data_IF_051006027460
#
_entry.id   IF_051006027460
#
_cell.length_a   1.000
_cell.length_b   1.000
_cell.length_c   1.000
_cell.angle_alpha   90.00
_cell.angle_beta   90.00
_cell.angle_gamma   90.00
#
_symmetry.space_group_name_H-M   'P 1'
#
loop_
_entity.id
_entity.type
_entity.pdbx_description
1 polymer ?
#
# COMPACT_ATOMS: atom_id res chain seq x y z
N UNK A 1 -0.95 31.27 1.34
CA UNK A 1 -0.95 29.84 1.71
C UNK A 1 -1.48 30.10 3.45
N UNK A 2 -2.67 29.18 3.48
CA UNK A 2 -3.52 28.86 4.60
C UNK A 2 -2.68 28.62 5.77
N UNK A 3 -2.92 29.57 6.93
CA UNK A 3 -1.98 29.24 8.33
C UNK A 3 -2.63 28.48 9.01
N UNK A 4 -2.96 27.36 8.57
CA UNK A 4 -3.82 26.49 8.82
C UNK A 4 -3.99 25.16 9.03
N UNK A 5 -3.59 23.75 9.28
CA UNK A 5 -4.13 22.14 8.82
C UNK A 5 -5.42 22.59 8.37
N UNK A 6 -5.63 21.99 7.12
CA UNK A 6 -7.16 21.62 6.98
C UNK A 6 -7.57 20.44 7.70
N UNK A 7 -6.54 19.43 8.19
CA UNK A 7 -7.15 18.21 9.03
C UNK A 7 -7.23 18.55 9.88
N UNK A 8 -6.37 19.19 10.96
CA UNK A 8 -6.84 19.77 12.16
C UNK A 8 -6.56 21.02 12.82
N UNK A 9 -6.59 21.81 11.69
CA UNK A 9 -6.32 23.15 12.11
C UNK A 9 -5.04 23.68 13.03
N UNK A 10 -4.21 22.82 13.07
CA UNK A 10 -2.60 23.56 13.80
C UNK A 10 -2.19 24.16 13.06
N UNK A 11 -1.35 25.84 13.63
CA UNK A 11 -1.14 26.27 12.91
C UNK A 11 0.78 26.58 12.70
N UNK A 12 1.20 25.45 13.05
CA UNK A 12 2.71 25.07 13.02
C UNK A 12 2.80 23.82 11.31
N UNK A 13 3.53 24.37 10.88
CA UNK A 13 4.09 23.45 9.73
C UNK A 13 5.35 23.18 10.55
N UNK A 14 6.09 21.73 10.56
CA UNK A 14 7.49 21.29 10.09
C UNK A 14 8.11 21.17 8.56
N UNK A 15 9.49 21.18 8.32
CA UNK A 15 10.26 20.53 7.28
C UNK A 15 10.71 19.00 7.82
N UNK A 16 10.50 17.98 7.94
CA UNK A 16 11.52 17.12 7.73
C UNK A 16 12.61 16.57 6.42
N UNK A 17 13.74 17.66 7.07
CA UNK A 17 15.02 17.07 5.89
C UNK A 17 15.46 15.83 5.55
N UNK A 18 14.96 15.20 6.22
CA UNK A 18 15.38 13.04 5.91
C UNK A 18 14.36 13.15 4.62
N UNK A 19 13.26 13.79 4.35
CA UNK A 19 12.29 12.87 3.35
C UNK A 19 12.04 14.53 2.82
N UNK A 20 12.71 15.32 2.67
CA UNK A 20 12.36 16.76 2.04
C UNK A 20 10.53 16.81 2.03
N UNK A 21 10.18 17.00 2.94
CA UNK A 21 7.97 17.08 3.06
C UNK A 21 8.09 17.75 4.44
N UNK A 22 6.96 19.00 3.58
CA UNK A 22 6.85 19.69 4.67
C UNK A 22 5.08 18.56 5.32
N UNK A 23 5.05 18.73 6.73
CA UNK A 23 4.27 18.07 7.55
C UNK A 23 3.36 19.13 8.52
N UNK A 24 2.27 18.41 8.79
CA UNK A 24 1.70 18.78 10.24
C UNK A 24 2.14 18.51 11.19
N UNK A 25 2.83 18.54 12.67
CA UNK A 25 3.12 17.87 13.43
C UNK A 25 2.17 17.44 14.08
N UNK A 26 0.98 17.63 14.20
CA UNK A 26 -0.21 16.91 14.99
C UNK A 26 -0.65 16.25 14.73
N UNK A 27 -1.16 16.43 12.99
CA UNK A 27 -1.61 14.83 12.53
C UNK A 27 -1.31 14.13 10.99
N UNK A 28 0.18 14.84 10.69
CA UNK A 28 0.80 14.09 9.91
C UNK A 28 0.48 14.37 8.84
N UNK A 29 -0.27 15.64 8.05
CA UNK A 29 -0.85 16.25 7.05
C UNK A 29 0.48 16.87 6.28
N UNK A 30 0.97 16.23 4.75
CA UNK A 30 2.16 16.71 4.28
C UNK A 30 1.27 17.86 3.41
N UNK A 31 2.12 19.15 3.36
CA UNK A 31 1.31 20.05 2.32
C UNK A 31 2.28 20.15 1.03
N UNK A 32 3.51 20.02 0.83
CA UNK A 32 4.20 19.32 -0.14
C UNK A 32 5.92 18.86 0.10
N UNK A 33 6.13 18.60 -0.88
CA UNK A 33 7.64 18.29 -1.20
C UNK A 33 8.74 19.29 -1.77
N UNK A 34 9.74 18.98 -0.96
CA UNK A 34 11.05 19.89 -2.03
C UNK A 34 11.86 18.73 -2.17
N UNK A 35 12.52 19.10 -3.56
CA UNK A 35 13.57 18.05 -4.36
C UNK A 35 14.87 18.12 -3.52
N UNK A 36 14.36 16.95 -2.42
CA UNK A 36 15.91 16.26 -2.01
C UNK A 36 16.96 15.76 -3.52
N UNK A 37 18.37 16.33 -3.57
CA UNK A 37 18.85 15.48 -4.60
C UNK A 37 19.28 14.46 -4.16
N UNK A 38 18.80 13.58 -5.52
CA UNK A 38 19.52 12.22 -5.48
C UNK A 38 18.39 10.91 -4.78
N UNK A 39 17.38 10.74 -5.81
CA UNK A 39 17.07 9.23 -6.01
C UNK A 39 15.88 9.20 -7.23
N UNK A 40 15.59 10.56 -8.11
CA UNK A 40 14.82 10.23 -9.11
C UNK A 40 15.15 9.76 -10.31
N UNK A 41 16.81 9.03 -10.25
CA UNK A 41 16.75 8.86 -12.12
C UNK A 41 16.18 7.08 -12.30
N UNK A 42 15.70 6.75 -11.18
CA UNK A 42 15.18 5.27 -11.64
C UNK A 42 14.18 4.90 -11.82
N UNK A 43 12.86 6.00 -11.97
CA UNK A 43 11.82 5.72 -11.66
C UNK A 43 11.13 5.35 -12.93
N UNK A 44 11.66 6.64 -14.15
CA UNK A 44 11.56 6.47 -15.49
C UNK A 44 11.77 5.55 -16.82
N UNK A 45 12.83 4.55 -15.95
CA UNK A 45 13.05 3.29 -17.28
C UNK A 45 11.90 1.98 -17.19
N UNK A 46 11.76 2.55 -15.67
CA UNK A 46 10.44 0.91 -15.74
C UNK A 46 9.07 0.98 -16.11
N UNK A 47 8.74 1.78 -16.59
CA UNK A 47 7.47 2.87 -17.09
C UNK A 47 6.46 2.55 -18.64
N UNK A 48 7.82 2.19 -19.25
CA UNK A 48 7.64 1.80 -20.68
C UNK A 48 7.01 0.61 -21.15
N UNK A 49 6.82 -0.30 -20.17
CA UNK A 49 6.14 -1.50 -20.17
C UNK A 49 4.76 -1.66 -20.12
N UNK A 50 3.72 -0.86 -21.24
CA UNK A 50 2.93 -1.80 -21.68
C UNK A 50 1.83 -2.28 -21.34
N UNK A 51 0.41 -2.30 -21.90
CA UNK A 51 -0.39 -3.51 -22.44
C UNK A 51 -0.64 -4.86 -22.41
N UNK A 52 0.78 -5.47 -21.56
CA UNK A 52 1.19 -6.80 -21.28
C UNK A 52 -0.24 -7.28 -20.88
N UNK A 53 -1.29 -7.95 -21.39
CA UNK A 53 -1.93 -9.00 -20.71
C UNK A 53 -1.44 -10.18 -20.86
N UNK A 54 -0.32 -9.93 -19.30
CA UNK A 54 0.52 -11.09 -19.31
C UNK A 54 0.10 -12.38 -18.61
N UNK A 55 0.38 -13.41 -19.81
CA UNK A 55 -0.25 -14.93 -19.72
C UNK A 55 0.44 -15.61 -18.62
N UNK A 56 0.17 -15.90 -17.38
CA UNK A 56 0.91 -16.13 -16.37
C UNK A 56 0.72 -17.92 -16.38
N UNK A 57 1.38 -18.47 -16.00
CA UNK A 57 1.04 -20.54 -16.58
C UNK A 57 1.18 -20.99 -14.71
N UNK A 58 1.64 -20.76 -14.37
CA UNK A 58 1.78 -21.03 -12.68
C UNK A 58 0.48 -21.86 -12.43
N UNK A 59 0.85 -22.87 -11.52
CA UNK A 59 -0.24 -23.42 -10.15
C UNK A 59 -0.83 -22.13 -9.26
N UNK A 60 -1.72 -22.24 -8.60
CA UNK A 60 -2.61 -21.30 -7.89
C UNK A 60 -1.38 -21.28 -6.63
N UNK A 61 -0.99 -22.58 -6.29
CA UNK A 61 -0.35 -22.02 -4.98
C UNK A 61 1.38 -21.71 -5.57
N UNK A 62 1.31 -21.49 -6.24
CA UNK A 62 3.24 -20.99 -6.98
C UNK A 62 2.61 -18.94 -6.54
N UNK A 63 1.30 -19.09 -6.89
CA UNK A 63 0.61 -17.19 -7.47
C UNK A 63 0.64 -17.11 -5.99
N UNK A 64 0.51 -17.96 -4.42
CA UNK A 64 0.10 -17.58 -3.45
C UNK A 64 1.65 -17.07 -3.03
N UNK A 65 2.14 -17.94 -2.93
CA UNK A 65 3.90 -17.67 -2.17
C UNK A 65 4.58 -16.66 -3.01
N UNK A 66 4.47 -16.42 -4.06
CA UNK A 66 5.01 -15.31 -4.50
C UNK A 66 4.43 -13.85 -3.93
N UNK A 67 2.95 -13.80 -3.89
CA UNK A 67 2.64 -12.69 -3.52
C UNK A 67 2.89 -12.34 -2.18
N UNK A 68 3.26 -13.34 -0.93
CA UNK A 68 3.54 -13.47 0.05
C UNK A 68 4.89 -12.92 0.08
N UNK A 69 5.72 -13.43 -1.13
CA UNK A 69 6.89 -12.84 -0.62
C UNK A 69 7.04 -11.71 -1.27
N UNK A 70 6.71 -11.52 -1.97
CA UNK A 70 6.41 -9.69 -2.43
C UNK A 70 5.90 -8.79 -1.23
N UNK A 71 4.48 -9.04 -1.02
CA UNK A 71 4.93 -8.30 0.02
C UNK A 71 5.82 -8.16 1.16
N UNK A 72 6.06 -9.00 1.93
CA UNK A 72 7.74 -8.93 2.72
C UNK A 72 8.50 -8.63 2.52
N UNK A 73 8.99 -8.35 0.94
CA UNK A 73 10.17 -7.40 0.26
C UNK A 73 9.91 -6.10 -0.29
N UNK A 74 7.95 -6.28 -0.53
CA UNK A 74 7.96 -4.23 -0.31
C UNK A 74 7.74 -3.64 0.95
N UNK A 75 7.03 -4.15 1.92
CA UNK A 75 7.18 -4.24 3.96
C UNK A 75 8.70 -4.11 4.09
N UNK A 76 9.42 -4.54 3.93
CA UNK A 76 10.80 -4.58 4.58
C UNK A 76 11.29 -3.40 3.92
N UNK A 77 11.47 -3.05 2.49
CA UNK A 77 11.58 -1.74 2.10
C UNK A 77 11.00 -0.39 2.48
N UNK A 78 9.92 -0.65 2.90
CA UNK A 78 9.11 0.45 3.29
C UNK A 78 9.49 0.43 5.10
N UNK A 79 10.16 -0.20 5.82
CA UNK A 79 10.34 0.02 6.88
C UNK A 79 8.99 -0.81 7.57
N UNK A 80 7.88 -0.99 7.20
CA UNK A 80 6.37 -1.28 8.17
C UNK A 80 6.65 -1.87 9.27
N UNK A 81 5.75 -1.70 10.22
CA UNK A 81 5.48 -2.90 11.42
C UNK A 81 5.85 -4.14 11.27
N UNK A 82 6.29 -4.89 12.09
CA UNK A 82 5.43 -6.52 11.82
C UNK A 82 3.96 -6.57 12.01
N UNK A 83 3.28 -6.32 12.54
CA UNK A 83 1.74 -5.82 12.57
C UNK A 83 0.56 -5.47 11.36
N UNK A 84 1.64 -4.74 10.91
CA UNK A 84 1.25 -4.32 9.71
C UNK A 84 1.09 -5.40 8.45
N UNK A 85 2.74 -5.70 8.16
CA UNK A 85 3.18 -6.89 7.31
C UNK A 85 1.92 -8.43 7.93
N UNK A 86 1.91 -8.82 9.15
CA UNK A 86 0.51 -10.11 9.40
C UNK A 86 -0.89 -9.27 8.72
N UNK A 87 -0.90 -8.31 9.16
CA UNK A 87 -2.57 -7.78 8.91
C UNK A 87 -2.29 -8.14 6.84
N UNK A 88 -1.58 -7.63 6.43
CA UNK A 88 -1.44 -7.57 5.55
C UNK A 88 -1.39 -8.82 4.49
N UNK A 89 -0.87 -10.09 4.89
CA UNK A 89 -1.07 -11.05 4.88
C UNK A 89 -2.12 -11.86 4.89
N UNK A 90 -3.07 -11.74 6.02
CA UNK A 90 -3.68 -11.96 6.34
C UNK A 90 -5.62 -11.35 5.37
N UNK A 91 -5.06 -10.01 5.06
CA UNK A 91 -5.63 -9.41 3.99
C UNK A 91 -5.93 -10.34 2.70
N UNK A 92 -4.64 -10.19 2.00
CA UNK A 92 -4.44 -11.09 0.84
C UNK A 92 -4.85 -12.60 1.27
N UNK A 93 -4.48 -13.44 2.22
CA UNK A 93 -5.33 -14.76 1.90
C UNK A 93 -6.91 -14.57 2.09
N UNK A 94 -7.63 -13.80 2.46
CA UNK A 94 -8.82 -13.54 2.51
C UNK A 94 -9.14 -13.14 1.00
N UNK A 95 -8.54 -12.22 0.58
CA UNK A 95 -8.55 -12.21 -1.13
C UNK A 95 -8.18 -13.19 -1.72
N UNK A 96 -7.52 -13.61 -1.70
CA UNK A 96 -6.88 -15.69 -2.12
C UNK A 96 -7.77 -16.19 -2.21
N UNK A 97 -8.47 -16.43 -0.94
CA UNK A 97 -9.68 -17.63 -0.82
C UNK A 97 -10.72 -17.58 -1.36
N UNK A 98 -11.02 -15.99 -1.65
CA UNK A 98 -12.57 -15.62 -1.96
C UNK A 98 -12.46 -15.37 -3.66
N UNK A 99 -11.46 -16.33 -4.35
CA UNK A 99 -10.99 -15.75 -5.75
C UNK A 99 -11.04 -14.25 -6.02
N UNK A 100 -10.99 -13.21 -5.55
CA UNK A 100 -11.40 -11.93 -5.76
C UNK A 100 -10.92 -11.36 -6.74
N UNK A 101 -9.12 -11.72 -6.78
CA UNK A 101 -8.41 -11.42 -7.77
C UNK A 101 -8.62 -11.86 -9.56
N UNK A 102 -9.33 -12.95 -9.21
CA UNK A 102 -9.73 -13.72 -10.78
C UNK A 102 -11.28 -13.22 -10.73
N UNK A 103 -12.07 -12.84 -9.76
CA UNK A 103 -13.26 -12.33 -10.12
C UNK A 103 -13.26 -10.97 -10.79
N UNK A 104 -12.20 -10.28 -10.44
CA UNK A 104 -12.29 -9.08 -10.59
C UNK A 104 -10.65 -8.10 -11.78
N UNK A 105 -9.94 -9.55 -12.12
CA UNK A 105 -9.06 -9.76 -12.77
C UNK A 105 -7.49 -8.62 -12.66
N UNK A 106 -7.92 -8.67 -11.02
CA UNK A 106 -6.17 -8.21 -10.90
C UNK A 106 -5.16 -8.92 -10.84
N UNK A 107 -3.72 -8.30 -11.46
CA UNK A 107 -2.77 -8.63 -12.10
C UNK A 107 -1.64 -9.00 -10.64
N UNK A 108 -0.98 -9.88 -10.07
CA UNK A 108 -0.88 -10.58 -9.45
C UNK A 108 0.25 -9.79 -8.45
N UNK A 109 1.14 -9.20 -9.05
CA UNK A 109 2.17 -8.26 -8.92
C UNK A 109 1.76 -7.06 -8.57
N UNK A 110 0.27 -6.25 -8.70
CA UNK A 110 -0.34 -5.39 -8.05
C UNK A 110 -1.13 -5.52 -6.88
N UNK A 111 -1.31 -6.81 -6.74
CA UNK A 111 -2.08 -7.37 -5.02
C UNK A 111 -1.05 -7.14 -3.89
N UNK A 112 0.24 -7.03 -3.72
CA UNK A 112 1.15 -7.67 -2.64
C UNK A 112 1.10 -5.76 -2.64
N UNK A 113 1.53 -5.20 -3.22
CA UNK A 113 1.29 -3.25 -2.90
C UNK A 113 -0.48 -3.17 -2.45
N UNK A 114 -1.18 -3.15 -2.90
CA UNK A 114 -2.41 -2.98 -2.49
C UNK A 114 -2.75 -3.14 -1.19
N UNK A 115 -2.65 -5.09 -0.85
CA UNK A 115 -3.22 -5.43 0.55
C UNK A 115 -2.33 -4.31 1.49
N UNK A 116 -0.92 -4.02 1.28
CA UNK A 116 -0.09 -3.19 2.25
C UNK A 116 -0.43 -1.85 2.31
N UNK A 117 -1.13 -1.14 1.22
CA UNK A 117 -2.24 -0.51 1.35
C UNK A 117 -3.17 -0.11 1.87
N UNK A 118 -3.70 -1.38 1.95
CA UNK A 118 -5.23 -1.96 2.58
C UNK A 118 -5.00 -2.04 3.93
N UNK A 119 -3.98 -2.79 4.25
CA UNK A 119 -3.77 -2.81 5.91
C UNK A 119 -3.07 -1.23 6.51
N UNK A 120 -2.26 -0.66 5.85
CA UNK A 120 -2.08 0.93 6.62
C UNK A 120 -2.79 1.85 6.28
N UNK A 121 -4.23 1.93 5.72
CA UNK A 121 -5.79 2.28 5.49
C UNK A 121 -6.23 1.94 6.94
N UNK A 122 -6.59 0.04 6.71
CA UNK A 122 -7.02 0.57 8.14
C UNK A 122 -6.47 0.73 9.73
N UNK A 123 -5.24 0.56 9.61
CA UNK A 123 -4.44 0.95 11.17
C UNK A 123 -4.28 1.95 11.16
N UNK A 124 -4.52 3.14 10.32
CA UNK A 124 -4.26 4.52 10.17
C UNK A 124 -2.78 4.67 9.95
N UNK A 125 -2.02 3.68 9.79
CA UNK A 125 -0.39 3.93 9.43
C UNK A 125 -0.55 4.70 8.05
N UNK A 126 0.53 5.89 8.26
CA UNK A 126 0.53 6.61 6.99
C UNK A 126 1.87 5.89 6.18
N UNK A 127 1.75 5.86 4.60
CA UNK A 127 2.16 5.33 3.75
C UNK A 127 2.40 6.24 2.51
N UNK A 128 3.19 6.35 1.95
CA UNK A 128 3.84 7.17 0.64
C UNK A 128 3.65 6.54 -0.58
N UNK A 129 2.55 6.71 -1.44
CA UNK A 129 2.76 5.71 -2.52
C UNK A 129 3.66 5.81 -3.36
N UNK A 130 4.55 7.04 -3.64
CA UNK A 130 5.76 7.07 -4.64
C UNK A 130 6.42 6.04 -3.72
N UNK A 131 7.05 5.60 -2.87
CA UNK A 131 8.11 5.04 -2.32
C UNK A 131 6.95 3.47 -3.09
N UNK A 132 5.32 3.42 -2.63
CA UNK A 132 5.03 1.97 -2.57
C UNK A 132 5.46 1.79 -4.41
N UNK A 133 5.26 2.52 -5.04
CA UNK A 133 4.94 2.27 -6.55
C UNK A 133 6.52 2.18 -7.04
N UNK A 134 7.43 2.72 -6.18
CA UNK A 134 9.31 2.95 -6.72
C UNK A 134 9.62 1.13 -6.05
N UNK A 135 9.08 0.55 -4.85
CA UNK A 135 9.32 -0.75 -4.79
C UNK A 135 8.56 -2.22 -5.70
N UNK A 136 7.42 -2.16 -6.41
CA UNK A 136 6.45 -2.26 -6.68
C UNK A 136 7.48 -3.10 -8.24
N UNK A 137 6.09 -4.09 -8.50
CA UNK A 137 6.36 -4.46 -9.78
C UNK A 137 5.22 -4.44 -11.07
N UNK A 138 4.63 -3.13 -10.49
CA UNK A 138 3.29 -2.46 -11.28
C UNK A 138 2.94 -1.26 -11.44
N UNK A 139 2.65 -0.86 -12.30
CA UNK A 139 2.04 0.16 -12.47
C UNK A 139 1.17 1.32 -11.34
N UNK A 140 1.00 2.14 -11.67
CA UNK A 140 0.64 2.70 -10.44
C UNK A 140 -0.89 2.79 -10.63
N UNK A 141 -1.79 2.59 -12.04
CA UNK A 141 -2.96 2.12 -12.23
C UNK A 141 -3.59 0.94 -11.92
N UNK A 142 -2.58 -0.04 -12.03
CA UNK A 142 -2.99 -1.25 -11.94
C UNK A 142 -2.82 -1.34 -10.16
N UNK A 143 -2.16 -0.99 -9.65
CA UNK A 143 -1.65 -1.16 -8.07
C UNK A 143 -3.44 -0.21 -7.63
N UNK A 144 -3.94 1.25 -8.06
CA UNK A 144 -4.68 1.80 -7.38
C UNK A 144 -6.30 0.67 -7.82
N UNK A 145 -6.18 0.29 -8.66
CA UNK A 145 -7.64 -0.45 -8.97
C UNK A 145 -7.56 -1.84 -8.17
N UNK A 146 -6.79 -2.33 -8.05
CA UNK A 146 -6.66 -3.13 -7.00
C UNK A 146 -7.01 -3.05 -5.40
N UNK A 147 -6.40 -2.22 -5.54
CA UNK A 147 -6.45 -1.32 -3.72
C UNK A 147 -8.01 -1.35 -3.57
N UNK A 148 -9.06 -0.78 -4.64
CA UNK A 148 -9.88 0.02 -4.32
C UNK A 148 -10.79 -1.31 -3.94
N UNK A 149 -10.42 -2.81 -5.17
CA UNK A 149 -10.97 -3.37 -4.51
C UNK A 149 -11.04 -4.31 -3.22
N UNK A 150 -9.51 -4.48 -2.98
CA UNK A 150 -9.04 -5.07 -1.75
C UNK A 150 -9.50 -4.22 -0.62
N UNK A 151 -9.64 -2.71 -0.42
CA UNK A 151 -9.71 -2.25 0.51
C UNK A 151 -11.45 -2.28 0.84
N UNK A 152 -12.34 -2.15 -0.55
CA UNK A 152 -13.60 -2.48 -0.06
C UNK A 152 -14.11 -4.11 0.60
N UNK A 153 -13.22 -4.87 0.18
CA UNK A 153 -13.53 -6.19 0.68
C UNK A 153 -12.73 -6.62 1.68
N UNK A 154 -11.49 -5.76 2.67
CA UNK A 154 -11.24 -6.01 3.75
C UNK A 154 -12.24 -5.67 4.98
N UNK A 155 -12.64 -4.10 4.54
CA UNK A 155 -13.85 -3.30 5.31
C UNK A 155 -14.78 -4.07 5.43
N UNK A 156 -16.06 -4.47 4.91
CA UNK A 156 -17.00 -5.29 4.81
C UNK A 156 -16.95 -6.02 5.68
N UNK A 157 -16.06 -6.88 5.75
CA UNK A 157 -15.52 -8.24 6.65
C UNK A 157 -14.82 -7.81 7.66
N UNK A 158 -14.57 -7.02 8.37
CA UNK A 158 -13.66 -6.20 9.41
C UNK A 158 -14.76 -6.34 10.37
N UNK A 159 -16.43 -5.95 9.79
CA UNK A 159 -17.11 -5.91 11.23
C UNK A 159 -17.41 -7.52 11.71
N UNK A 160 -17.04 -8.52 11.72
CA UNK A 160 -17.09 -9.54 12.27
C UNK A 160 -15.95 -10.54 12.98
N UNK A 161 -15.03 -9.84 13.28
CA UNK A 161 -13.75 -10.05 13.95
C UNK A 161 -13.47 -9.43 15.06
N UNK A 162 -14.24 -8.28 16.03
CA UNK A 162 -14.03 -7.46 16.91
C UNK A 162 -14.48 -8.27 17.79
N UNK A 163 -15.30 -9.29 17.96
CA UNK A 163 -15.90 -10.23 18.94
C UNK A 163 -15.34 -11.33 19.25
N UNK A 164 -14.39 -11.71 19.63
CA UNK A 164 -13.30 -12.65 19.88
C UNK A 164 -11.93 -12.43 20.39
N UNK A 165 -11.65 -11.03 21.38
CA UNK A 165 -10.59 -11.50 21.68
C UNK A 165 -10.73 -10.66 23.11
N UNK A 166 -11.51 -10.55 23.99
CA UNK A 166 -12.27 -9.69 25.42
C UNK A 166 -12.86 -11.22 25.97
N UNK A 167 -12.16 -11.12 27.00
CA UNK A 167 -12.51 -12.06 27.78
C UNK A 167 -11.59 -13.66 28.30
N UNK A 168 -10.61 -14.10 29.29
CA UNK A 168 -9.79 -14.98 29.07
C UNK A 168 -8.39 -14.83 30.18
#
# INVERSE_FOLDING_TARGET
MGERCPICGATSIYFDPARGEYYCPVCGYVYGYEEVPAHHDQIQAKHDIENVRFKWTGTGDDTKNYTLSEIRRIAANLHLPKYIIKEAERIYSRVYNADLHRKKGIAAEALAPAVLMAACGIHDVYLDMQRVYYFAKASPLAIMRAYIHVHTFSRSKTLMHNTIEGEG
#
